data_IF_741386043093
#
_entry.id   IF_741386043093
#
_cell.length_a   1.000
_cell.length_b   1.000
_cell.length_c   1.000
_cell.angle_alpha   90.00
_cell.angle_beta   90.00
_cell.angle_gamma   90.00
#
_symmetry.space_group_name_H-M   'P 1'
#
loop_
_entity.id
_entity.type
_entity.pdbx_description
1 polymer ?
#
# COMPACT_ATOMS: atom_id res chain seq x y z
N UNK A 1 21.74 -34.98 -38.52
CA UNK A 1 20.75 -34.12 -38.78
C UNK A 1 20.03 -33.22 -37.22
N UNK A 2 21.06 -34.11 -35.65
CA UNK A 2 20.98 -33.02 -34.23
C UNK A 2 21.62 -31.56 -34.37
N UNK A 3 22.58 -31.05 -35.57
CA UNK A 3 22.89 -29.74 -35.45
C UNK A 3 22.45 -28.98 -36.47
N UNK A 4 21.53 -28.93 -37.39
CA UNK A 4 20.90 -28.27 -38.33
C UNK A 4 19.60 -28.06 -37.47
N UNK A 5 18.69 -28.91 -36.89
CA UNK A 5 17.66 -27.75 -36.16
C UNK A 5 18.10 -27.07 -35.02
N UNK A 6 19.19 -27.26 -34.25
CA UNK A 6 19.29 -26.39 -33.27
C UNK A 6 19.67 -25.13 -33.54
N UNK A 7 20.01 -24.88 -35.06
CA UNK A 7 20.63 -23.33 -35.59
C UNK A 7 18.85 -22.74 -36.14
N UNK A 8 18.30 -23.60 -36.48
CA UNK A 8 16.82 -23.37 -37.26
C UNK A 8 16.30 -22.64 -35.69
N UNK A 9 15.77 -23.45 -34.74
CA UNK A 9 15.49 -22.80 -33.97
C UNK A 9 16.22 -22.00 -33.08
N UNK A 10 17.15 -21.43 -32.72
CA UNK A 10 17.72 -19.81 -32.68
C UNK A 10 17.68 -18.89 -33.76
N UNK A 11 17.33 -19.43 -34.92
CA UNK A 11 16.62 -18.46 -35.75
C UNK A 11 15.20 -17.76 -35.74
N UNK A 12 14.67 -18.56 -35.07
CA UNK A 12 13.25 -18.71 -35.08
C UNK A 12 12.94 -18.04 -33.89
N UNK A 13 13.46 -18.26 -32.77
CA UNK A 13 13.55 -17.44 -31.51
C UNK A 13 13.96 -16.39 -31.64
N UNK A 14 15.27 -16.10 -32.46
CA UNK A 14 15.46 -14.20 -32.94
C UNK A 14 14.26 -13.87 -33.51
N UNK A 15 13.81 -14.72 -34.68
CA UNK A 15 12.79 -13.77 -35.45
C UNK A 15 11.79 -13.37 -34.56
N UNK A 16 10.77 -14.28 -33.37
CA UNK A 16 10.23 -14.21 -32.58
C UNK A 16 10.46 -13.22 -31.43
N UNK A 17 11.69 -12.36 -31.34
CA UNK A 17 12.64 -11.73 -30.44
C UNK A 17 12.59 -10.80 -31.24
N UNK A 18 12.22 -10.46 -32.74
CA UNK A 18 12.46 -9.34 -33.32
C UNK A 18 11.03 -8.81 -33.89
N UNK A 19 10.09 -9.74 -33.89
CA UNK A 19 8.92 -9.54 -34.21
C UNK A 19 8.36 -8.65 -32.81
N UNK A 20 8.15 -9.32 -31.54
CA UNK A 20 8.03 -9.08 -30.51
C UNK A 20 8.23 -6.96 -30.11
N UNK A 21 9.81 -6.80 -30.93
CA UNK A 21 9.84 -4.82 -30.83
C UNK A 21 9.10 -4.28 -31.42
N UNK A 22 8.18 -5.03 -32.22
CA UNK A 22 7.15 -4.16 -33.35
C UNK A 22 5.73 -4.32 -32.99
N UNK A 23 5.21 -3.86 -31.77
CA UNK A 23 3.86 -3.47 -31.87
C UNK A 23 3.55 -3.27 -30.35
N UNK A 24 4.79 -2.55 -29.15
CA UNK A 24 4.42 -1.46 -27.69
C UNK A 24 3.97 -0.45 -28.34
N UNK A 25 2.86 -0.22 -28.63
CA UNK A 25 2.00 1.57 -28.93
C UNK A 25 2.61 2.08 -27.25
N UNK A 26 3.21 2.19 -26.60
CA UNK A 26 3.42 3.45 -25.82
C UNK A 26 2.39 4.77 -26.03
N UNK A 27 1.56 4.67 -25.16
CA UNK A 27 0.70 5.84 -25.00
C UNK A 27 1.75 6.89 -25.26
N UNK A 28 1.47 7.90 -26.10
CA UNK A 28 2.32 9.12 -26.09
C UNK A 28 2.46 9.81 -24.70
N UNK A 29 2.73 9.79 -24.16
CA UNK A 29 2.97 10.95 -23.25
C UNK A 29 2.21 12.46 -23.68
N UNK A 30 0.96 12.81 -23.14
CA UNK A 30 0.56 14.10 -23.84
C UNK A 30 2.15 15.25 -23.87
N UNK A 31 2.36 15.94 -25.00
CA UNK A 31 3.36 17.39 -25.14
C UNK A 31 2.52 18.19 -23.81
N UNK A 32 3.57 18.84 -23.85
CA UNK A 32 3.39 19.94 -22.39
C UNK A 32 2.39 21.06 -23.34
N UNK A 33 2.45 21.19 -24.96
CA UNK A 33 1.60 22.22 -25.63
C UNK A 33 0.30 21.62 -25.47
N UNK A 34 -0.07 20.02 -25.55
CA UNK A 34 -1.48 19.53 -25.64
C UNK A 34 -2.29 19.76 -24.19
N UNK A 35 -1.36 19.50 -23.12
CA UNK A 35 -1.86 20.16 -21.68
C UNK A 35 -2.39 21.86 -21.76
N UNK A 36 -1.73 22.62 -22.30
CA UNK A 36 -2.28 23.93 -22.05
C UNK A 36 -3.46 24.33 -22.83
N UNK A 37 -3.19 23.37 -23.88
CA UNK A 37 -5.00 23.80 -25.39
C UNK A 37 -5.64 23.12 -24.56
N UNK A 38 -5.91 22.15 -23.88
CA UNK A 38 -7.30 21.91 -23.01
C UNK A 38 -7.82 22.35 -22.47
N UNK A 39 -9.31 22.53 -23.06
CA UNK A 39 -10.53 23.06 -22.90
C UNK A 39 -11.10 22.90 -22.08
N UNK A 40 -11.61 23.28 -20.65
CA UNK A 40 -12.74 23.03 -19.89
C UNK A 40 -13.86 23.52 -20.11
N UNK A 41 -14.84 23.06 -19.50
CA UNK A 41 -16.14 23.09 -19.11
C UNK A 41 -16.18 24.97 -18.77
N UNK A 42 -17.36 26.03 -18.81
CA UNK A 42 -17.27 27.31 -18.12
C UNK A 42 -17.29 27.44 -17.02
N UNK A 43 -17.67 26.69 -15.93
CA UNK A 43 -17.49 26.42 -14.84
C UNK A 43 -16.10 26.14 -14.62
N UNK A 44 -15.34 25.20 -14.32
CA UNK A 44 -14.24 24.64 -14.50
C UNK A 44 -13.18 26.26 -14.58
N UNK A 45 -13.53 26.40 -15.86
CA UNK A 45 -12.28 28.12 -16.41
C UNK A 45 -12.36 28.94 -15.35
N UNK A 46 -13.70 29.01 -15.27
CA UNK A 46 -13.96 30.46 -14.02
C UNK A 46 -13.19 30.09 -13.02
N UNK A 47 -13.35 29.02 -12.26
CA UNK A 47 -12.37 28.40 -10.75
C UNK A 47 -11.20 28.22 -11.19
N UNK A 48 -10.53 28.10 -12.20
CA UNK A 48 -8.73 28.21 -12.71
C UNK A 48 -8.48 29.45 -12.79
N UNK A 49 -9.43 30.42 -13.67
CA UNK A 49 -9.14 31.88 -13.16
C UNK A 49 -9.25 32.57 -11.71
N UNK A 50 -10.51 32.33 -11.09
CA UNK A 50 -10.39 32.54 -9.83
C UNK A 50 -9.79 32.39 -8.80
N UNK A 51 -9.23 30.62 -8.61
CA UNK A 51 -7.79 30.28 -8.28
C UNK A 51 -6.72 31.02 -8.38
N UNK A 52 -6.53 31.72 -9.41
CA UNK A 52 -5.27 31.79 -10.08
C UNK A 52 -5.11 33.18 -8.86
N UNK A 53 -6.12 34.07 -9.60
CA UNK A 53 -6.18 35.31 -9.15
C UNK A 53 -6.17 35.38 -7.23
N UNK A 54 -6.95 34.52 -6.67
CA UNK A 54 -6.99 34.36 -5.29
C UNK A 54 -5.16 34.42 -4.64
N UNK A 55 -4.75 33.24 -5.59
CA UNK A 55 -2.90 33.11 -5.18
C UNK A 55 -2.39 34.74 -5.57
N UNK A 56 -2.76 35.15 -6.48
CA UNK A 56 -2.13 36.29 -6.61
C UNK A 56 -2.43 37.50 -5.53
N UNK A 57 -3.66 37.68 -4.79
CA UNK A 57 -4.35 38.48 -3.76
C UNK A 57 -3.18 37.76 -2.68
N UNK A 58 -3.28 36.08 -2.45
CA UNK A 58 -1.95 35.95 -1.21
C UNK A 58 -0.66 36.05 -2.06
N UNK A 59 -0.09 36.27 -3.01
CA UNK A 59 1.03 36.53 -3.01
C UNK A 59 1.18 37.72 -2.96
N UNK A 60 0.77 38.82 -3.24
CA UNK A 60 1.01 40.22 -2.73
C UNK A 60 0.55 40.96 -1.71
N UNK A 61 -0.29 39.99 -0.80
CA UNK A 61 -0.65 39.96 0.65
C UNK A 61 0.43 40.08 1.84
N UNK A 62 1.83 39.92 1.08
CA UNK A 62 3.02 40.16 1.89
C UNK A 62 3.20 41.46 2.96
N UNK A 63 3.12 41.52 3.66
CA UNK A 63 4.18 42.04 4.81
C UNK A 63 5.14 40.68 5.37
N UNK A 64 6.64 41.66 4.52
CA UNK A 64 7.74 40.96 4.92
C UNK A 64 9.08 41.60 4.63
N UNK A 65 8.45 43.22 4.69
CA UNK A 65 9.85 44.08 4.87
C UNK A 65 10.51 43.82 6.56
N UNK A 66 11.70 43.40 6.43
CA UNK A 66 12.64 42.85 7.67
C UNK A 66 13.29 44.43 8.32
N UNK A 67 12.13 44.98 9.04
CA UNK A 67 12.21 45.59 10.19
C UNK A 67 12.12 47.69 9.68
N UNK A 68 10.23 47.53 10.26
CA UNK A 68 9.94 48.81 10.54
C UNK A 68 8.59 48.76 11.33
N UNK A 69 8.30 49.76 11.81
CA UNK A 69 7.08 50.02 12.93
C UNK A 69 5.78 49.12 12.49
N UNK A 70 5.08 48.46 13.16
CA UNK A 70 3.81 47.94 12.61
C UNK A 70 2.49 48.88 12.95
N UNK A 71 2.96 49.64 13.61
CA UNK A 71 1.45 50.58 14.09
C UNK A 71 2.15 51.56 12.89
N UNK A 72 2.33 51.54 11.87
CA UNK A 72 2.24 52.96 10.46
C UNK A 72 1.70 51.85 9.47
N UNK A 73 2.25 50.77 9.65
CA UNK A 73 1.47 49.80 8.38
C UNK A 73 -0.21 49.86 9.00
N UNK A 74 -0.29 49.04 9.72
CA UNK A 74 -1.84 48.76 10.11
C UNK A 74 -2.89 50.18 9.94
N UNK A 75 -2.24 51.16 10.03
CA UNK A 75 -3.11 52.25 9.61
C UNK A 75 -3.47 52.70 7.95
N UNK A 76 -2.27 52.07 7.45
CA UNK A 76 -1.76 52.52 6.08
C UNK A 76 -2.25 51.13 4.96
N UNK A 77 -2.12 50.00 5.36
CA UNK A 77 -2.49 49.13 4.96
C UNK A 77 -4.18 49.01 3.87
N UNK A 78 -4.63 50.23 4.43
CA UNK A 78 -5.72 50.45 3.71
C UNK A 78 -6.09 50.80 2.12
N UNK A 79 -4.22 51.30 1.79
CA UNK A 79 -4.01 52.34 0.70
C UNK A 79 -3.68 51.02 -0.31
N UNK A 80 -2.78 50.50 0.10
CA UNK A 80 -1.90 49.07 -0.97
C UNK A 80 -2.96 48.20 -1.06
N UNK A 81 -3.65 47.39 -0.24
CA UNK A 81 -4.41 46.12 -0.26
C UNK A 81 -5.66 46.47 -1.25
N UNK A 82 -6.03 47.91 -1.82
CA UNK A 82 -7.04 47.89 -2.74
C UNK A 82 -6.59 48.79 -3.51
N UNK A 83 -5.18 49.28 -3.80
CA UNK A 83 -5.12 50.16 -5.20
C UNK A 83 -4.92 49.41 -6.26
N UNK A 84 -5.02 50.32 -7.31
CA UNK A 84 -4.50 49.85 -8.61
C UNK A 84 -3.67 48.70 -9.05
N UNK A 85 -2.11 49.63 -7.84
CA UNK A 85 -0.96 48.93 -8.50
C UNK A 85 -1.02 47.73 -8.31
N UNK A 86 -1.49 47.10 -6.75
CA UNK A 86 -1.51 45.91 -6.82
C UNK A 86 -2.86 45.04 -7.39
N UNK A 87 -3.57 45.43 -7.71
CA UNK A 87 -4.43 44.48 -9.01
C UNK A 87 -3.68 44.21 -10.40
N UNK A 88 -2.52 45.50 -10.87
CA UNK A 88 -1.90 44.80 -12.00
C UNK A 88 -0.73 43.99 -11.87
N UNK A 89 -0.24 44.26 -10.40
CA UNK A 89 0.65 42.93 -10.33
C UNK A 89 -0.09 41.88 -9.80
N UNK A 90 -1.43 41.63 -9.78
CA UNK A 90 -1.95 40.35 -9.50
C UNK A 90 -2.20 39.52 -10.68
N UNK A 91 -2.57 40.71 -11.75
CA UNK A 91 -3.10 40.66 -13.26
C UNK A 91 -2.16 39.73 -14.11
N UNK A 92 -1.06 40.90 -14.12
CA UNK A 92 0.56 40.32 -14.49
C UNK A 92 0.80 38.50 -14.86
N UNK A 93 0.53 38.03 -13.34
CA UNK A 93 0.64 36.74 -13.19
C UNK A 93 -0.40 36.38 -13.15
N UNK A 94 -1.29 36.13 -13.37
CA UNK A 94 -2.87 35.34 -13.70
C UNK A 94 -2.18 34.08 -14.74
N UNK A 95 -2.63 33.15 -14.07
CA UNK A 95 -2.55 32.06 -15.21
C UNK A 95 -1.22 31.32 -15.63
N UNK A 96 -0.37 32.08 -15.02
CA UNK A 96 1.28 31.17 -14.90
C UNK A 96 1.47 29.94 -14.45
N UNK A 97 0.88 29.55 -13.35
CA UNK A 97 1.07 28.22 -12.56
C UNK A 97 0.10 27.05 -13.11
N UNK A 98 -0.55 27.85 -14.19
CA UNK A 98 -1.31 26.76 -14.70
C UNK A 98 -0.97 26.10 -16.12
N UNK A 99 -0.71 25.00 -15.23
CA UNK A 99 -0.17 23.63 -16.55
C UNK A 99 -1.54 23.06 -17.50
N UNK A 100 -2.54 23.47 -17.36
CA UNK A 100 -3.75 22.41 -17.85
C UNK A 100 -4.72 23.92 -18.57
N UNK A 101 -4.93 23.61 -19.73
CA UNK A 101 -5.96 24.76 -20.31
C UNK A 101 -5.55 26.40 -19.87
N UNK A 102 -4.49 26.53 -19.31
CA UNK A 102 -3.34 27.57 -19.50
C UNK A 102 -4.18 28.71 -20.56
N UNK A 103 -4.21 28.43 -21.72
CA UNK A 103 -4.57 29.49 -23.08
C UNK A 103 -5.71 29.69 -22.64
N UNK A 104 -7.08 29.11 -22.22
CA UNK A 104 -8.30 29.04 -22.22
C UNK A 104 -8.24 30.07 -20.85
N UNK A 105 -7.65 29.91 -20.05
CA UNK A 105 -7.14 30.92 -18.64
C UNK A 105 -6.76 32.31 -19.29
N UNK A 106 -5.54 32.35 -19.72
CA UNK A 106 -5.57 33.77 -20.22
C UNK A 106 -6.73 34.31 -21.19
N UNK A 107 -7.10 33.94 -22.16
CA UNK A 107 -8.08 34.73 -22.74
C UNK A 107 -9.52 35.28 -22.23
N UNK A 108 -10.04 33.95 -21.18
CA UNK A 108 -10.56 34.68 -20.08
C UNK A 108 -10.13 35.09 -18.61
N UNK A 109 -9.01 35.50 -18.71
CA UNK A 109 -8.94 36.82 -17.97
C UNK A 109 -8.74 38.44 -18.55
N UNK A 110 -8.62 37.92 -19.86
CA UNK A 110 -8.77 39.11 -20.58
C UNK A 110 -10.44 39.48 -20.78
N UNK A 111 -10.94 38.89 -21.06
CA UNK A 111 -12.75 38.93 -21.58
C UNK A 111 -13.33 39.11 -20.51
N UNK A 112 -12.48 39.32 -18.96
CA UNK A 112 -12.83 39.42 -17.90
C UNK A 112 -12.37 40.78 -16.79
N UNK A 113 -10.99 40.90 -17.53
CA UNK A 113 -10.56 41.91 -16.78
C UNK A 113 -11.73 43.31 -16.35
N UNK A 114 -12.40 43.77 -16.91
CA UNK A 114 -13.09 45.06 -16.72
C UNK A 114 -14.41 44.66 -15.39
N UNK A 115 -14.60 43.41 -15.15
CA UNK A 115 -15.44 42.81 -14.49
C UNK A 115 -14.71 42.42 -12.45
N UNK A 116 -13.92 42.24 -13.39
CA UNK A 116 -12.49 42.26 -11.80
C UNK A 116 -11.87 43.44 -11.49
N UNK A 117 -11.60 44.40 -12.65
CA UNK A 117 -11.65 45.86 -11.88
C UNK A 117 -12.85 46.53 -10.97
N UNK A 118 -13.94 45.95 -11.65
CA UNK A 118 -15.32 46.77 -10.89
C UNK A 118 -15.60 46.35 -9.59
N UNK A 119 -15.28 44.23 -9.42
CA UNK A 119 -15.10 44.03 -8.23
C UNK A 119 -13.91 44.43 -7.26
N UNK A 120 -12.90 44.99 -7.60
CA UNK A 120 -11.97 45.40 -7.21
C UNK A 120 -12.20 46.52 -6.30
N UNK A 121 -12.44 47.54 -6.98
CA UNK A 121 -12.45 48.83 -6.72
C UNK A 121 -14.27 49.20 -5.75
N UNK A 122 -15.55 48.96 -6.29
CA UNK A 122 -16.34 48.98 -6.33
C UNK A 122 -16.95 48.03 -5.54
N UNK A 123 -17.30 46.35 -5.05
CA UNK A 123 -17.49 45.45 -4.66
C UNK A 123 -17.12 44.66 -4.03
N UNK A 124 -15.83 44.67 -3.26
CA UNK A 124 -15.36 44.15 -2.40
C UNK A 124 -15.92 43.57 -0.98
N UNK A 125 -16.79 44.74 -0.31
CA UNK A 125 -17.77 44.97 0.75
C UNK A 125 -18.85 44.44 0.66
N UNK A 126 -19.55 44.50 -0.51
CA UNK A 126 -20.93 43.61 -1.05
C UNK A 126 -20.51 42.38 -0.79
N UNK A 127 -19.30 42.00 -2.12
CA UNK A 127 -19.44 40.09 -2.52
C UNK A 127 -18.00 40.25 -2.12
N UNK A 128 -17.74 39.73 -0.61
CA UNK A 128 -16.13 39.44 -0.36
C UNK A 128 -15.31 38.21 -1.20
N UNK A 129 -16.44 37.28 -1.77
CA UNK A 129 -15.92 36.59 -2.70
C UNK A 129 -15.88 36.89 -4.03
N UNK A 130 -14.93 37.10 -4.71
CA UNK A 130 -14.89 37.68 -6.42
C UNK A 130 -15.42 36.27 -6.71
N UNK A 131 -15.61 34.86 -6.54
CA UNK A 131 -15.85 33.75 -7.03
C UNK A 131 -17.53 33.72 -7.38
N UNK A 132 -18.15 34.14 -6.08
CA UNK A 132 -19.63 34.47 -6.14
C UNK A 132 -19.89 35.99 -7.01
N UNK A 133 -19.47 36.77 -7.04
CA UNK A 133 -19.53 37.89 -8.13
C UNK A 133 -19.16 37.29 -9.79
N UNK A 134 -18.09 36.85 -9.99
CA UNK A 134 -17.59 36.67 -11.23
C UNK A 134 -18.41 35.38 -11.57
N UNK A 135 -17.85 34.81 -11.38
CA UNK A 135 -18.36 33.12 -11.41
C UNK A 135 -19.82 33.04 -11.61
N UNK A 136 -20.76 33.25 -10.61
CA UNK A 136 -22.35 33.32 -10.38
C UNK A 136 -22.82 34.36 -11.08
N UNK A 137 -22.60 35.27 -10.80
CA UNK A 137 -23.73 36.24 -10.89
C UNK A 137 -23.46 37.04 -12.19
N UNK A 138 -22.03 37.34 -12.66
CA UNK A 138 -21.78 38.11 -13.50
C UNK A 138 -21.84 37.42 -15.50
N UNK A 139 -21.29 36.07 -14.72
CA UNK A 139 -21.13 35.12 -16.05
C UNK A 139 -21.72 34.15 -15.86
N UNK A 140 -22.88 34.19 -14.55
CA UNK A 140 -23.91 32.68 -14.95
C UNK A 140 -23.01 31.26 -14.79
N UNK A 141 -21.76 31.05 -15.29
CA UNK A 141 -20.91 29.90 -15.53
C UNK A 141 -21.48 29.11 -14.25
N UNK A 142 -21.29 29.20 -12.99
CA UNK A 142 -21.18 28.29 -11.91
C UNK A 142 -22.44 28.78 -11.34
N UNK A 143 -23.00 27.60 -10.39
CA UNK A 143 -24.12 28.05 -9.07
C UNK A 143 -23.30 28.11 -8.21
N UNK A 144 -24.11 28.20 -7.00
CA UNK A 144 -23.78 28.52 -5.61
C UNK A 144 -23.78 27.44 -5.16
N UNK A 145 -23.20 27.06 -4.33
CA UNK A 145 -22.67 26.19 -3.37
C UNK A 145 -23.51 24.97 -3.04
N UNK A 146 -23.41 23.99 -3.13
CA UNK A 146 -24.83 22.56 -3.31
C UNK A 146 -26.33 22.70 -3.82
N UNK A 147 -25.90 23.36 -5.16
CA UNK A 147 -27.20 23.64 -6.26
C UNK A 147 -26.28 22.90 -7.35
N UNK A 148 -26.98 23.06 -8.53
CA UNK A 148 -26.94 21.46 -9.99
C UNK A 148 -27.80 22.32 -10.75
N UNK A 149 -27.28 21.99 -12.01
CA UNK A 149 -28.46 21.70 -13.16
C UNK A 149 -28.26 23.49 -13.58
N UNK A 150 -29.47 23.79 -15.06
CA UNK A 150 -28.99 25.16 -15.41
C UNK A 150 -29.62 26.46 -14.69
N UNK A 151 -30.64 25.72 -13.59
CA UNK A 151 -31.19 26.83 -12.97
C UNK A 151 -30.64 26.45 -11.75
N UNK A 152 -29.95 25.81 -11.39
CA UNK A 152 -28.89 25.75 -10.07
C UNK A 152 -30.01 25.51 -8.89
N UNK A 153 -30.29 24.26 -9.36
CA UNK A 153 -31.90 23.62 -8.20
C UNK A 153 -31.25 23.17 -7.10
N UNK A 154 -31.50 23.03 -6.41
CA UNK A 154 -30.63 22.53 -4.57
C UNK A 154 -30.48 20.95 -4.70
N UNK A 155 -29.36 20.84 -4.09
CA UNK A 155 -28.75 19.14 -4.03
C UNK A 155 -29.73 18.74 -2.93
N UNK A 156 -30.19 17.29 -3.02
CA UNK A 156 -31.10 16.61 -2.64
C UNK A 156 -30.76 16.66 -0.89
N UNK A 157 -31.58 16.88 0.08
CA UNK A 157 -30.80 16.85 1.66
C UNK A 157 -30.55 18.39 1.96
N UNK A 158 -30.08 19.79 0.90
CA UNK A 158 -29.68 21.08 1.10
C UNK A 158 -30.98 21.80 2.72
N UNK A 159 -30.34 22.28 3.10
CA UNK A 159 -28.99 23.27 3.25
C UNK A 159 -27.94 21.65 4.41
N UNK A 160 -28.64 21.07 5.13
CA UNK A 160 -27.97 20.29 6.00
C UNK A 160 -27.52 19.05 5.67
N UNK A 161 -28.19 18.20 5.24
CA UNK A 161 -28.21 16.90 4.93
C UNK A 161 -28.00 16.36 3.59
N UNK A 162 -26.98 17.50 2.67
CA UNK A 162 -26.72 16.59 1.62
C UNK A 162 -26.21 15.46 1.26
N UNK A 163 -27.18 14.27 0.16
CA UNK A 163 -26.65 13.38 -0.20
C UNK A 163 -27.03 12.86 1.62
N UNK A 164 -27.73 12.74 2.67
CA UNK A 164 -27.95 12.39 4.35
C UNK A 164 -26.83 12.57 4.76
N UNK A 165 -25.46 13.21 4.35
CA UNK A 165 -23.90 13.37 5.35
C UNK A 165 -23.79 12.21 4.77
N UNK A 166 -23.98 11.38 3.73
CA UNK A 166 -23.82 10.16 3.52
C UNK A 166 -22.88 9.53 2.27
N UNK A 167 -23.00 11.10 1.49
CA UNK A 167 -22.40 11.34 -0.07
C UNK A 167 -21.95 12.85 -0.37
N UNK A 168 -22.03 12.65 -1.89
CA UNK A 168 -21.46 14.02 -2.80
C UNK A 168 -22.26 14.17 -3.36
N UNK A 169 -22.61 15.13 -3.70
CA UNK A 169 -24.01 15.69 -4.90
C UNK A 169 -23.06 15.99 -6.36
N UNK A 170 -23.62 15.22 -7.03
CA UNK A 170 -22.62 14.96 -8.18
C UNK A 170 -22.60 16.57 -9.19
N UNK A 171 -21.75 17.04 -9.59
CA UNK A 171 -22.11 18.57 -10.06
C UNK A 171 -22.46 19.56 -9.42
N UNK A 172 -22.11 19.55 -7.75
CA UNK A 172 -22.71 20.79 -7.12
C UNK A 172 -21.43 21.74 -7.62
N UNK A 173 -22.07 23.25 -7.59
CA UNK A 173 -22.04 24.42 -7.69
C UNK A 173 -21.66 24.23 -9.13
N UNK A 174 -22.23 23.83 -10.59
CA UNK A 174 -22.09 23.50 -12.15
C UNK A 174 -23.34 23.84 -12.60
N UNK A 175 -23.62 24.30 -13.87
CA UNK A 175 -24.58 24.50 -14.76
C UNK A 175 -24.83 23.15 -15.27
N UNK A 176 -24.08 22.40 -15.41
CA UNK A 176 -24.16 20.91 -16.46
C UNK A 176 -24.36 19.30 -15.16
N UNK A 177 -24.24 20.10 -13.78
CA UNK A 177 -24.46 18.95 -12.93
C UNK A 177 -25.87 18.18 -13.23
N UNK A 178 -25.56 17.18 -13.05
CA UNK A 178 -26.90 16.07 -12.61
C UNK A 178 -27.26 15.92 -11.73
N UNK A 179 -26.90 16.11 -10.25
CA UNK A 179 -27.41 16.73 -8.69
C UNK A 179 -27.44 15.10 -8.34
N UNK A 180 -27.29 13.92 -8.62
CA UNK A 180 -26.98 12.63 -8.28
C UNK A 180 -26.30 12.38 -7.31
N UNK A 181 -26.83 11.62 -6.25
CA UNK A 181 -25.93 11.39 -5.05
C UNK A 181 -24.45 10.54 -5.40
N UNK A 182 -23.45 10.61 -5.28
CA UNK A 182 -22.41 9.72 -5.10
C UNK A 182 -22.21 9.45 -3.55
N UNK A 183 -22.85 8.30 -3.42
CA UNK A 183 -22.56 7.81 -2.11
C UNK A 183 -21.47 7.35 -1.56
N UNK A 184 -21.21 7.49 -0.33
CA UNK A 184 -19.94 6.56 0.62
C UNK A 184 -20.29 5.44 0.69
N UNK A 185 -18.86 4.74 0.70
CA UNK A 185 -18.93 3.34 0.92
C UNK A 185 -19.86 2.60 2.03
N UNK A 186 -20.43 1.49 1.61
CA UNK A 186 -21.60 0.83 2.78
C UNK A 186 -22.76 1.80 2.81
N UNK A 187 -23.23 3.13 1.82
CA UNK A 187 -24.65 3.65 1.53
C UNK A 187 -24.79 2.97 0.50
N UNK A 188 -26.05 3.44 -0.05
CA UNK A 188 -26.98 3.17 -1.15
C UNK A 188 -28.13 3.76 -1.70
N UNK A 189 -29.04 3.79 -2.47
CA UNK A 189 -30.32 4.67 -3.04
C UNK A 189 -29.77 6.31 -3.77
N UNK A 190 -30.81 6.94 -4.17
CA UNK A 190 -30.52 7.70 -4.90
C UNK A 190 -30.18 9.00 -4.03
N UNK A 191 -30.56 8.92 -2.50
CA UNK A 191 -30.16 10.36 -1.36
C UNK A 191 -29.14 9.35 -0.55
N UNK A 192 -28.35 8.29 -0.06
CA UNK A 192 -27.36 7.25 0.50
C UNK A 192 -28.42 7.29 1.61
N UNK A 193 -29.50 7.22 1.62
CA UNK A 193 -30.67 7.07 2.82
C UNK A 193 -30.22 5.64 3.39
N UNK A 194 -29.70 4.52 2.95
CA UNK A 194 -29.62 2.92 3.25
C UNK A 194 -28.64 2.72 3.44
N UNK A 195 -28.05 1.59 4.16
CA UNK A 195 -27.04 0.95 3.77
C UNK A 195 -26.98 0.00 2.90
N UNK A 196 -26.08 -0.23 2.25
CA UNK A 196 -25.37 -1.04 0.72
C UNK A 196 -25.66 -2.61 1.22
N UNK A 197 -25.31 -3.00 0.30
CA UNK A 197 -25.65 -4.72 0.88
C UNK A 197 -24.28 -5.08 1.29
N UNK A 198 -24.26 -5.57 2.26
CA UNK A 198 -22.77 -6.08 3.25
C UNK A 198 -22.61 -5.12 3.97
N UNK A 199 -23.23 -4.19 4.54
CA UNK A 199 -23.37 -3.55 5.66
C UNK A 199 -24.55 -3.27 6.45
N UNK A 200 -25.35 -3.30 7.40
CA UNK A 200 -25.83 -3.24 8.66
C UNK A 200 -25.83 -2.06 9.23
N UNK A 201 -27.72 -1.21 9.35
CA UNK A 201 -27.59 -0.60 10.26
C UNK A 201 -26.75 -0.45 11.40
N UNK A 202 -25.73 -0.24 12.17
CA UNK A 202 -25.04 0.53 13.54
C UNK A 202 -25.79 1.13 14.01
N UNK A 203 -25.93 2.39 13.71
CA UNK A 203 -27.05 3.38 14.64
C UNK A 203 -27.70 4.23 13.51
N UNK A 204 -29.05 4.40 13.93
CA UNK A 204 -29.81 5.22 13.34
C UNK A 204 -31.03 6.19 14.34
N UNK A 205 -30.44 7.33 13.54
CA UNK A 205 -31.51 9.03 14.75
C UNK A 205 -31.77 9.83 12.97
N UNK A 206 -32.90 10.66 13.33
CA UNK A 206 -33.21 11.49 12.96
C UNK A 206 -32.59 12.32 11.53
N UNK A 207 -31.06 12.43 11.98
CA UNK A 207 -29.98 12.93 11.52
C UNK A 207 -28.37 12.26 10.96
N UNK A 208 -28.69 11.02 11.42
CA UNK A 208 -27.45 10.38 11.38
C UNK A 208 -27.78 8.57 10.92
N UNK A 209 -27.46 8.13 10.09
CA UNK A 209 -27.53 6.73 9.60
C UNK A 209 -25.70 6.37 9.78
N UNK A 210 -25.44 5.44 10.58
CA UNK A 210 -24.11 4.92 10.14
C UNK A 210 -24.87 3.34 9.89
N UNK A 211 -23.77 3.27 8.74
CA UNK A 211 -23.52 1.94 8.29
C UNK A 211 -22.54 0.96 8.80
N UNK A 212 -22.20 -0.27 9.38
CA UNK A 212 -20.91 -0.92 9.59
C UNK A 212 -20.94 -2.16 8.73
N UNK A 213 -19.85 -2.40 8.27
CA UNK A 213 -19.59 -3.73 7.85
C UNK A 213 -20.04 -4.44 7.94
N UNK A 214 -20.90 -5.93 7.82
CA UNK A 214 -20.74 -7.36 7.67
C UNK A 214 -19.97 -8.32 8.38
N UNK A 215 -19.95 -9.42 9.13
CA UNK A 215 -18.83 -10.59 9.02
C UNK A 215 -18.90 -10.87 8.29
N UNK A 216 -17.29 -11.45 7.71
CA UNK A 216 -16.44 -11.92 6.62
C UNK A 216 -17.28 -13.14 6.28
N UNK A 217 -17.82 -13.63 7.50
CA UNK A 217 -18.89 -15.16 7.17
C UNK A 217 -20.08 -14.62 6.42
N UNK A 218 -20.78 -13.66 6.45
CA UNK A 218 -21.68 -13.19 5.46
C UNK A 218 -21.74 -13.39 3.99
N UNK A 219 -22.52 -13.97 3.63
CA UNK A 219 -23.31 -13.55 2.01
C UNK A 219 -23.69 -12.62 1.95
N UNK A 220 -23.61 -11.50 1.90
CA UNK A 220 -24.27 -10.14 1.49
C UNK A 220 -25.13 -9.42 2.86
N UNK A 221 -26.33 -9.53 3.07
CA UNK A 221 -27.24 -9.00 3.86
C UNK A 221 -26.80 -9.38 5.57
N UNK A 222 -26.91 -8.53 6.22
CA UNK A 222 -26.74 -8.76 7.80
C UNK A 222 -27.42 -8.22 8.64
N UNK A 223 -28.07 -8.47 9.62
CA UNK A 223 -28.98 -8.15 10.83
C UNK A 223 -27.92 -7.09 11.54
N UNK A 224 -26.84 -7.31 12.12
CA UNK A 224 -26.12 -6.72 12.60
C UNK A 224 -24.48 -7.32 13.00
N UNK A 225 -23.79 -7.10 13.89
CA UNK A 225 -22.24 -7.47 14.02
C UNK A 225 -22.34 -8.89 14.26
N UNK A 226 -21.32 -9.35 13.72
CA UNK A 226 -20.66 -10.90 14.10
C UNK A 226 -21.04 -11.81 13.22
N UNK A 227 -21.24 -13.26 13.12
CA UNK A 227 -21.56 -14.27 11.78
C UNK A 227 -22.68 -14.80 12.42
N UNK A 228 -23.08 -14.24 13.73
CA UNK A 228 -24.85 -15.15 14.16
C UNK A 228 -25.73 -14.02 13.24
N UNK A 229 -25.36 -12.94 13.04
CA UNK A 229 -26.55 -11.85 12.20
C UNK A 229 -26.41 -12.31 10.82
N UNK A 230 -26.03 -13.49 10.16
CA UNK A 230 -25.57 -13.18 8.76
C UNK A 230 -27.26 -13.91 8.42
N UNK A 231 -27.51 -13.60 7.41
CA UNK A 231 -28.93 -14.21 6.49
C UNK A 231 -28.68 -15.26 5.74
N UNK A 232 -27.37 -15.10 5.23
CA UNK A 232 -26.84 -16.13 4.29
C UNK A 232 -24.99 -16.50 4.94
N UNK A 233 -24.58 -17.68 4.84
CA UNK A 233 -23.11 -17.72 4.81
C UNK A 233 -22.27 -18.03 3.82
N UNK A 234 -20.86 -17.10 3.53
CA UNK A 234 -20.29 -17.37 2.60
C UNK A 234 -20.11 -18.83 2.51
N UNK A 235 -19.16 -18.76 1.13
CA UNK A 235 -18.84 -20.77 1.17
C UNK A 235 -17.18 -20.62 2.12
N UNK A 236 -16.68 -21.86 2.69
CA UNK A 236 -16.32 -21.80 4.13
C UNK A 236 -16.69 -22.27 5.35
N UNK A 237 -18.11 -21.42 4.83
CA UNK A 237 -18.74 -21.34 6.62
C UNK A 237 -20.77 -22.18 6.65
N UNK A 238 -21.02 -22.91 7.64
CA UNK A 238 -22.04 -23.38 7.59
C UNK A 238 -23.13 -22.17 8.51
N UNK A 239 -24.69 -22.96 8.38
CA UNK A 239 -25.21 -22.04 9.29
C UNK A 239 -25.69 -22.48 10.39
N UNK A 240 -25.77 -22.60 11.69
CA UNK A 240 -25.93 -23.24 12.85
C UNK A 240 -27.32 -22.81 13.53
N UNK A 241 -28.19 -23.60 13.78
CA UNK A 241 -29.83 -23.05 14.19
C UNK A 241 -29.51 -21.97 15.50
N UNK A 242 -29.47 -20.92 15.68
CA UNK A 242 -29.74 -19.97 16.49
C UNK A 242 -28.17 -19.09 17.12
N UNK A 243 -27.21 -19.85 15.88
CA UNK A 243 -25.60 -19.80 16.81
C UNK A 243 -25.03 -18.60 15.07
N UNK A 244 -25.74 -19.05 14.40
CA UNK A 244 -25.54 -18.30 12.93
C UNK A 244 -24.36 -18.69 12.42
N UNK A 245 -23.41 -18.09 11.30
CA UNK A 245 -22.13 -18.57 10.84
C UNK A 245 -21.62 -19.58 11.22
N UNK A 246 -21.00 -20.63 11.44
CA UNK A 246 -19.79 -20.85 11.96
C UNK A 246 -18.53 -22.16 10.73
N UNK A 247 -17.64 -21.34 11.06
CA UNK A 247 -16.27 -22.00 10.12
C UNK A 247 -16.34 -23.66 10.13
N UNK A 248 -16.36 -23.98 8.96
CA UNK A 248 -16.06 -25.34 8.59
C UNK A 248 -14.81 -25.33 8.68
N UNK A 249 -14.35 -26.57 9.61
CA UNK A 249 -12.66 -26.65 9.76
C UNK A 249 -12.31 -27.94 8.69
N UNK A 250 -11.75 -27.55 7.65
CA UNK A 250 -11.63 -28.14 6.54
C UNK A 250 -10.82 -29.15 6.96
N UNK A 251 -10.35 -28.87 7.77
CA UNK A 251 -8.67 -29.54 8.59
C UNK A 251 -9.10 -30.60 9.03
N UNK A 252 -10.30 -31.06 9.40
CA UNK A 252 -10.79 -32.71 10.27
C UNK A 252 -10.35 -33.27 8.96
N UNK A 253 -10.46 -33.51 6.98
CA UNK A 253 -10.30 -33.64 6.47
C UNK A 253 -9.39 -33.48 5.83
N UNK A 254 -7.80 -33.62 6.26
CA UNK A 254 -7.09 -32.98 5.11
C UNK A 254 -6.44 -33.51 4.09
N UNK A 255 -6.74 -35.12 4.14
CA UNK A 255 -6.69 -35.93 3.02
C UNK A 255 -7.17 -35.35 2.01
N UNK A 256 -8.40 -34.90 2.10
CA UNK A 256 -9.17 -34.91 0.88
C UNK A 256 -8.97 -32.97 0.61
N UNK A 257 -8.52 -32.31 0.95
CA UNK A 257 -7.89 -30.59 0.80
C UNK A 257 -6.72 -30.29 0.47
N UNK A 258 -5.74 -31.22 1.15
CA UNK A 258 -4.52 -31.13 1.07
C UNK A 258 -3.33 -32.02 0.47
N UNK A 259 -2.24 -32.21 -0.45
CA UNK A 259 -1.55 -33.07 -0.98
C UNK A 259 -0.86 -33.43 -0.01
N UNK A 260 -0.34 -35.11 -0.16
CA UNK A 260 0.41 -35.49 1.11
C UNK A 260 1.58 -35.36 1.97
N UNK A 261 2.03 -34.06 0.94
CA UNK A 261 3.14 -33.49 1.08
C UNK A 261 2.70 -32.20 1.77
N UNK A 262 2.09 -32.02 1.95
CA UNK A 262 1.16 -30.58 2.51
C UNK A 262 0.80 -31.05 4.25
N UNK A 263 0.66 -29.96 4.84
CA UNK A 263 -0.36 -30.47 6.08
C UNK A 263 -0.95 -29.10 5.73
N UNK A 264 -2.37 -29.54 6.69
CA UNK A 264 -3.48 -28.11 6.65
C UNK A 264 -3.75 -27.37 8.34
N UNK A 265 -3.54 -26.12 7.80
CA UNK A 265 -4.19 -25.40 8.27
C UNK A 265 -5.22 -24.55 8.05
N UNK A 266 -6.68 -24.13 9.32
CA UNK A 266 -7.99 -24.18 9.93
C UNK A 266 -7.79 -22.54 9.89
N UNK A 267 -8.33 -22.13 8.99
CA UNK A 267 -8.37 -20.33 8.56
C UNK A 267 -10.14 -19.93 9.41
N UNK A 268 -10.08 -19.07 9.53
CA UNK A 268 -11.43 -18.04 9.23
C UNK A 268 -12.15 -18.14 8.01
N UNK A 269 -13.14 -18.66 7.41
CA UNK A 269 -13.72 -19.03 6.31
C UNK A 269 -12.89 -19.30 5.11
N UNK A 270 -11.85 -20.74 5.80
CA UNK A 270 -11.49 -21.57 4.51
C UNK A 270 -9.64 -21.78 5.10
N UNK A 271 -9.28 -23.30 4.39
CA UNK A 271 -8.10 -23.56 4.65
C UNK A 271 -6.65 -22.91 4.13
N UNK A 272 -5.73 -23.05 4.84
CA UNK A 272 -4.33 -23.21 3.52
C UNK A 272 -3.59 -24.09 3.75
N UNK A 273 -3.24 -24.86 3.02
CA UNK A 273 -2.00 -26.34 2.60
C UNK A 273 -0.27 -25.39 2.93
N UNK A 274 0.09 -25.91 3.80
CA UNK A 274 1.53 -25.71 3.59
C UNK A 274 2.58 -26.50 3.43
N UNK A 275 3.55 -26.43 2.90
CA UNK A 275 4.33 -27.79 2.64
C UNK A 275 5.44 -28.31 3.85
N UNK A 276 5.29 -29.72 3.96
CA UNK A 276 6.33 -30.01 4.98
C UNK A 276 7.91 -29.55 4.94
N UNK A 277 8.88 -29.66 6.16
CA UNK A 277 10.11 -29.42 5.96
C UNK A 277 10.36 -30.42 5.12
N UNK A 278 11.57 -30.18 4.62
CA UNK A 278 12.58 -30.83 3.22
C UNK A 278 13.02 -32.10 3.98
N UNK A 279 12.90 -32.22 5.40
CA UNK A 279 13.52 -33.51 5.88
C UNK A 279 12.21 -34.59 5.76
N UNK A 280 11.01 -34.21 5.66
CA UNK A 280 9.98 -35.03 5.60
C UNK A 280 9.40 -35.50 4.15
N UNK A 281 9.06 -37.02 3.96
CA UNK A 281 8.32 -36.96 3.10
C UNK A 281 6.73 -37.40 4.30
N UNK A 282 5.71 -36.49 3.66
CA UNK A 282 4.37 -36.25 4.69
C UNK A 282 4.79 -35.77 6.22
N UNK A 283 3.39 -35.13 6.73
CA UNK A 283 4.02 -33.92 7.71
C UNK A 283 1.92 -34.31 8.32
N UNK A 284 2.47 -33.59 10.01
CA UNK A 284 1.25 -33.38 9.97
C UNK A 284 1.15 -32.00 10.68
N UNK A 285 2.33 -31.17 10.75
CA UNK A 285 2.59 -29.77 11.29
C UNK A 285 4.11 -29.53 10.57
N UNK A 286 4.12 -28.25 11.09
CA UNK A 286 5.16 -27.58 11.05
C UNK A 286 6.81 -27.86 11.47
N UNK A 287 7.71 -28.13 10.55
CA UNK A 287 9.22 -28.41 11.69
C UNK A 287 9.66 -30.22 11.12
N UNK A 288 10.70 -30.29 11.04
CA UNK A 288 11.72 -31.90 11.03
C UNK A 288 11.24 -32.59 11.97
N UNK A 289 10.27 -32.41 13.32
CA UNK A 289 9.67 -32.49 14.10
C UNK A 289 8.04 -33.33 14.12
N UNK A 290 7.76 -32.95 13.47
CA UNK A 290 6.37 -33.38 13.17
C UNK A 290 6.24 -34.09 11.72
N UNK A 291 7.10 -34.77 11.09
CA UNK A 291 7.31 -35.73 10.28
C UNK A 291 6.56 -36.82 10.45
N UNK A 292 5.36 -37.48 9.63
CA UNK A 292 5.44 -39.04 9.62
C UNK A 292 6.75 -40.10 9.13
N UNK A 293 7.27 -39.39 7.91
CA UNK A 293 8.23 -40.29 7.49
C UNK A 293 9.69 -39.39 6.92
N UNK A 294 10.76 -39.82 7.66
CA UNK A 294 11.73 -39.06 6.87
C UNK A 294 11.87 -39.18 5.26
N UNK A 295 12.38 -38.29 4.79
CA UNK A 295 12.88 -37.86 3.00
C UNK A 295 14.12 -38.72 3.09
N UNK A 296 14.25 -38.82 1.70
CA UNK A 296 15.36 -39.54 1.79
C UNK A 296 16.56 -39.05 1.52
N UNK A 297 17.70 -39.68 2.53
CA UNK A 297 18.81 -39.30 2.91
C UNK A 297 18.79 -38.42 4.81
N UNK A 298 17.60 -38.12 4.91
CA UNK A 298 17.48 -38.19 6.47
C UNK A 298 17.04 -38.98 6.85
N UNK A 299 17.45 -39.01 8.65
CA UNK A 299 17.34 -40.34 9.61
C UNK A 299 16.35 -39.98 10.71
N UNK A 300 15.44 -40.64 11.03
CA UNK A 300 14.86 -40.10 12.18
C UNK A 300 15.72 -40.51 13.44
N UNK A 301 16.03 -39.48 14.74
CA UNK A 301 16.49 -39.59 15.59
C UNK A 301 16.11 -38.52 17.22
N UNK A 302 15.30 -39.11 17.94
CA UNK A 302 14.68 -38.63 19.19
C UNK A 302 13.38 -37.83 18.47
N UNK A 303 12.78 -38.45 17.62
CA UNK A 303 11.64 -38.17 17.15
C UNK A 303 11.77 -36.93 15.92
N UNK A 304 13.07 -36.83 15.25
CA UNK A 304 13.42 -35.13 14.44
C UNK A 304 14.44 -36.43 13.24
N UNK A 305 13.88 -35.30 12.17
CA UNK A 305 14.33 -35.74 10.72
C UNK A 305 16.01 -34.93 10.58
N UNK A 306 17.18 -35.89 10.66
CA UNK A 306 18.09 -35.17 10.44
C UNK A 306 18.94 -35.65 9.96
N UNK A 307 19.51 -34.99 8.83
CA UNK A 307 20.05 -35.33 7.61
C UNK A 307 21.69 -36.23 8.09
N UNK A 308 21.49 -37.61 6.84
CA UNK A 308 22.85 -38.14 7.34
C UNK A 308 24.03 -38.52 6.89
N UNK A 309 23.99 -37.23 6.03
CA UNK A 309 25.20 -36.92 5.37
C UNK A 309 26.32 -35.98 6.44
N UNK A 310 25.40 -35.08 7.31
CA UNK A 310 25.96 -34.31 8.24
C UNK A 310 26.02 -35.09 9.53
N UNK A 311 25.96 -36.16 9.78
CA UNK A 311 26.18 -37.41 11.03
C UNK A 311 27.63 -37.86 10.34
N UNK A 312 27.37 -37.95 9.05
CA UNK A 312 28.87 -38.82 8.63
C UNK A 312 29.98 -37.90 8.36
N UNK A 313 29.93 -36.99 7.83
CA UNK A 313 30.83 -35.89 8.45
C UNK A 313 31.48 -35.30 9.35
N UNK A 314 30.50 -35.16 10.52
CA UNK A 314 31.11 -34.85 11.81
C UNK A 314 31.72 -35.93 12.18
N UNK A 315 31.40 -37.42 12.11
CA UNK A 315 31.42 -38.52 12.52
C UNK A 315 33.34 -38.61 11.94
N UNK A 316 33.25 -38.04 10.51
CA UNK A 316 34.63 -38.01 10.08
C UNK A 316 35.56 -36.88 10.47
N UNK A 317 35.43 -35.57 10.91
CA UNK A 317 35.66 -34.63 11.64
C UNK A 317 36.43 -35.06 12.81
N UNK A 318 35.76 -35.71 13.60
CA UNK A 318 35.93 -36.62 14.83
C UNK A 318 36.99 -37.34 15.05
N UNK A 319 37.03 -38.49 14.51
CA UNK A 319 37.86 -39.38 14.11
C UNK A 319 39.20 -38.80 13.58
N UNK A 320 38.78 -37.55 12.22
CA UNK A 320 40.15 -36.99 12.06
C UNK A 320 41.00 -36.41 13.31
N UNK A 321 40.17 -35.57 14.26
CA UNK A 321 40.44 -35.04 15.52
C UNK A 321 41.34 -36.14 15.94
N UNK A 322 40.68 -37.19 16.37
CA UNK A 322 41.20 -37.82 17.14
C UNK A 322 42.48 -38.72 16.70
N UNK A 323 42.40 -38.72 15.23
CA UNK A 323 43.87 -39.03 14.65
C UNK A 323 45.38 -38.23 14.70
N UNK A 324 45.02 -36.88 15.03
CA UNK A 324 45.76 -36.06 14.32
C UNK A 324 46.17 -36.03 16.35
N UNK A 325 45.23 -35.98 17.10
CA UNK A 325 46.07 -36.07 18.70
C UNK A 325 46.81 -37.52 18.83
N UNK A 326 46.41 -38.80 18.87
CA UNK A 326 46.94 -40.03 18.54
C UNK A 326 48.43 -39.44 17.85
N UNK A 327 48.88 -38.70 16.98
CA UNK A 327 49.47 -38.44 15.73
C UNK A 327 50.60 -37.26 16.51
N UNK A 328 50.49 -36.49 17.18
CA UNK A 328 51.12 -35.82 18.34
C UNK A 328 51.83 -36.45 19.45
N UNK A 329 50.76 -37.12 20.33
CA UNK A 329 51.34 -38.03 21.05
C UNK A 329 52.34 -38.99 20.85
N UNK A 330 52.44 -39.77 19.53
CA UNK A 330 53.32 -40.17 19.28
C UNK A 330 54.72 -40.04 18.67
N UNK A 331 54.48 -38.92 18.23
CA UNK A 331 56.02 -38.12 18.16
C UNK A 331 56.40 -37.69 19.28
N UNK A 332 55.95 -37.18 20.01
CA UNK A 332 56.52 -37.05 21.50
C UNK A 332 57.31 -37.79 22.44
N UNK A 333 56.44 -39.12 22.05
CA UNK A 333 57.31 -40.45 22.32
C UNK A 333 58.45 -40.87 22.01
N UNK A 334 58.10 -40.80 20.55
CA UNK A 334 59.56 -40.79 19.59
C UNK A 334 60.33 -40.22 20.22
N UNK A 335 60.42 -38.81 20.02
CA UNK A 335 61.76 -37.67 20.50
C UNK A 335 62.35 -37.93 22.34
N UNK A 336 61.27 -38.45 22.71
CA UNK A 336 61.65 -38.89 24.47
C UNK A 336 63.04 -39.85 24.50
N UNK A 337 63.09 -40.69 23.42
CA UNK A 337 64.05 -41.53 23.45
C UNK A 337 65.47 -41.07 22.96
N UNK A 338 65.41 -39.75 22.29
CA UNK A 338 66.64 -39.26 21.83
C UNK A 338 67.24 -37.64 23.24
N UNK A 339 66.10 -37.29 23.23
CA UNK A 339 66.68 -36.38 24.58
C UNK A 339 65.16 -36.24 25.26
N UNK A 340 65.04 -35.96 26.10
CA UNK A 340 64.27 -36.31 27.62
C UNK A 340 63.70 -34.78 28.33
N UNK A 341 64.92 -34.05 28.03
CA UNK A 341 64.39 -32.14 28.34
C UNK A 341 63.96 -31.81 27.42
N UNK A 342 63.93 -31.61 26.11
CA UNK A 342 63.13 -31.90 24.52
C UNK A 342 61.91 -32.51 24.44
N UNK A 343 61.36 -33.28 25.39
CA UNK A 343 60.66 -34.12 24.76
C UNK A 343 59.80 -33.49 26.51
N UNK A 344 59.83 -33.14 27.18
CA UNK A 344 59.32 -32.76 28.45
C UNK A 344 58.45 -31.20 27.84
N UNK A 345 59.81 -30.48 27.34
CA UNK A 345 58.51 -29.15 26.73
C UNK A 345 57.99 -29.35 25.87
N UNK A 346 58.31 -30.20 24.66
CA UNK A 346 57.14 -30.23 23.54
C UNK A 346 55.59 -31.28 24.10
N UNK A 347 55.92 -31.67 25.11
CA UNK A 347 54.86 -32.83 25.82
C UNK A 347 53.97 -31.90 26.14
N UNK A 348 54.35 -30.98 27.25
CA UNK A 348 53.86 -29.93 27.71
C UNK A 348 52.65 -29.40 26.73
N UNK A 349 53.52 -28.73 26.19
CA UNK A 349 52.95 -28.10 24.66
C UNK A 349 52.08 -28.08 24.14
N UNK A 350 52.08 -29.67 23.48
CA UNK A 350 50.84 -30.98 22.78
C UNK A 350 49.60 -31.19 24.14
N UNK A 351 50.17 -31.11 25.09
CA UNK A 351 48.92 -31.18 26.03
C UNK A 351 48.09 -30.05 26.55
N UNK A 352 48.25 -29.27 26.56
CA UNK A 352 48.25 -27.55 26.44
C UNK A 352 47.61 -27.67 25.44
N UNK A 353 47.64 -27.80 24.33
CA UNK A 353 46.97 -27.47 22.89
C UNK A 353 45.93 -28.58 22.59
N UNK A 354 46.05 -29.84 23.30
CA UNK A 354 45.02 -30.46 23.08
C UNK A 354 43.75 -30.32 24.26
N UNK A 355 44.12 -29.55 24.95
CA UNK A 355 43.41 -29.29 26.17
C UNK A 355 42.35 -28.30 25.91
N UNK A 356 43.34 -27.06 25.46
CA UNK A 356 42.85 -25.86 25.11
C UNK A 356 41.63 -26.24 23.69
N UNK A 357 42.26 -27.23 22.90
CA UNK A 357 41.09 -27.24 21.80
C UNK A 357 39.88 -27.94 21.89
N UNK A 358 39.76 -29.15 22.53
CA UNK A 358 38.77 -29.58 23.39
C UNK A 358 38.07 -28.84 24.19
N UNK A 359 38.38 -27.89 24.70
CA UNK A 359 38.03 -27.08 25.79
C UNK A 359 37.35 -25.62 24.65
N UNK A 360 37.80 -25.33 24.12
CA UNK A 360 36.92 -24.21 22.83
C UNK A 360 36.03 -25.15 22.01
N UNK A 361 35.93 -26.35 21.81
CA UNK A 361 34.92 -27.26 20.87
C UNK A 361 33.84 -27.19 21.58
N UNK A 362 33.72 -27.54 23.28
CA UNK A 362 33.05 -27.90 24.27
C UNK A 362 32.41 -26.68 24.58
N UNK A 363 32.39 -25.91 24.18
CA UNK A 363 32.02 -24.29 24.93
C UNK A 363 31.93 -23.82 23.33
N UNK A 364 32.20 -23.81 22.45
CA UNK A 364 31.40 -23.41 21.20
C UNK A 364 30.12 -24.13 20.49
N UNK A 365 30.25 -25.60 21.09
CA UNK A 365 28.89 -26.05 20.66
C UNK A 365 27.28 -25.80 21.97
N UNK A 366 27.98 -24.87 22.59
CA UNK A 366 26.07 -24.11 22.77
C UNK A 366 25.85 -23.37 21.73
N UNK A 367 26.22 -22.77 20.39
CA UNK A 367 24.87 -22.32 19.46
C UNK A 367 25.14 -23.28 18.22
N UNK A 368 24.61 -24.29 18.57
CA UNK A 368 23.69 -25.30 17.69
C UNK A 368 22.17 -25.13 18.45
N UNK A 369 22.09 -24.51 19.47
CA UNK A 369 20.65 -24.62 19.98
C UNK A 369 19.79 -23.36 19.53
N UNK A 370 20.12 -22.55 19.10
CA UNK A 370 19.20 -21.16 18.23
C UNK A 370 19.46 -21.56 16.62
N UNK A 371 18.07 -21.88 16.39
CA UNK A 371 17.29 -21.79 15.47
C UNK A 371 17.50 -20.13 14.55
N UNK A 372 18.67 -19.98 13.70
CA UNK A 372 18.76 -18.63 13.15
C UNK A 372 17.42 -19.72 11.80
N UNK A 373 16.34 -19.22 11.88
CA UNK A 373 15.52 -18.14 11.60
C UNK A 373 16.63 -16.93 11.01
N UNK A 374 16.99 -17.07 9.70
CA UNK A 374 16.34 -15.65 9.04
C UNK A 374 17.32 -16.41 7.60
N UNK A 375 16.25 -16.62 6.23
CA UNK A 375 16.47 -16.42 5.13
C UNK A 375 15.39 -16.25 4.83
N UNK A 376 14.56 -14.87 4.90
CA UNK A 376 13.51 -14.55 3.30
C UNK A 376 14.71 -14.23 2.10
N UNK A 377 13.94 -14.83 1.18
CA UNK A 377 14.26 -15.07 -0.10
C UNK A 377 14.41 -13.39 -0.54
N UNK A 378 15.36 -12.80 -1.81
CA UNK A 378 14.87 -11.62 -2.34
C UNK A 378 13.38 -12.08 -3.36
N UNK A 379 12.82 -10.69 -3.19
CA UNK A 379 12.24 -10.19 -4.56
C UNK A 379 13.69 -9.98 -5.52
#
# INVERSE_FOLDING_TARGET
MRRTNVILFLFLSLFILLSMSASVKCNKTPSSKEFEAQKFPPCAACKILINSFKKGIERTSREKFDGGDSAWEEDKLGSYSKSETRLIEIQEHLCEEVERGKIQCQTLAEELENKIEDWWFNYQQIHPDIYDYICIQQTESCCPKDHFGPQCKPCPGFPDKICNNNGKCKGAGTRKGNGKCSCDKGYEKDDCSECAIGFYESYKDENKLLCSQCHNACDGACKGPGPKNCEKCTEGWHILDGQGCFDIDECLKSDEYCSKNQFCINKEGGYTCLNCDVACDGCTGDGPDMCINCADGYREKNNLCINSDLLGRKQQENVARYATYLGLCTATCIIFQRNIYIASVIGLLVGIYISVSEYMIAHSNVQDTTANVDILGPA
#
